data_IF_932916650003
#
_entry.id   IF_932916650003
#
_cell.length_a   1.000
_cell.length_b   1.000
_cell.length_c   1.000
_cell.angle_alpha   90.00
_cell.angle_beta   90.00
_cell.angle_gamma   90.00
#
_symmetry.space_group_name_H-M   'P 1'
#
loop_
_entity.id
_entity.type
_entity.pdbx_description
1 polymer ?
#
# COMPACT_ATOMS: atom_id res chain seq x y z
N UNK A 1 10.25 -20.43 67.51
CA UNK A 1 10.78 -19.67 66.18
C UNK A 1 11.19 -19.90 65.07
N UNK A 2 10.36 -20.96 64.69
CA UNK A 2 10.71 -21.57 63.29
C UNK A 2 9.36 -21.64 62.19
N UNK A 3 8.46 -20.96 63.00
CA UNK A 3 7.15 -20.91 62.12
C UNK A 3 6.74 -19.56 60.86
N UNK A 4 8.02 -18.33 61.23
CA UNK A 4 7.53 -17.06 60.70
C UNK A 4 8.51 -16.70 59.79
N UNK A 5 9.36 -17.45 59.27
CA UNK A 5 10.18 -17.52 58.08
C UNK A 5 9.95 -18.26 56.82
N UNK A 6 8.90 -19.08 56.57
CA UNK A 6 8.17 -19.69 55.76
C UNK A 6 7.65 -19.09 54.88
N UNK A 7 6.45 -18.16 55.47
CA UNK A 7 5.05 -17.21 54.87
C UNK A 7 5.75 -16.03 53.92
N UNK A 8 6.87 -15.44 54.36
CA UNK A 8 7.39 -14.64 53.28
C UNK A 8 8.13 -15.08 51.78
N UNK A 9 8.32 -16.29 51.76
CA UNK A 9 8.53 -16.90 50.05
C UNK A 9 7.59 -17.51 49.29
N UNK A 10 6.29 -17.30 49.87
CA UNK A 10 5.06 -17.62 49.31
C UNK A 10 4.58 -16.55 48.36
N UNK A 11 4.70 -15.46 48.47
CA UNK A 11 4.41 -13.85 47.92
C UNK A 11 4.72 -13.09 46.75
N UNK A 12 6.08 -13.71 46.37
CA UNK A 12 6.63 -13.44 45.39
C UNK A 12 6.49 -14.00 43.94
N UNK A 13 5.83 -14.79 44.02
CA UNK A 13 5.72 -16.00 42.76
C UNK A 13 4.27 -15.64 42.07
N UNK A 14 3.56 -14.61 42.39
CA UNK A 14 2.17 -13.97 41.68
C UNK A 14 2.17 -13.02 40.98
N UNK A 15 3.49 -12.68 39.66
CA UNK A 15 3.50 -11.20 39.48
C UNK A 15 3.45 -11.52 38.13
N UNK A 16 4.32 -12.72 37.41
CA UNK A 16 4.49 -12.53 36.21
C UNK A 16 3.02 -12.69 35.44
N UNK A 17 2.41 -11.43 35.42
CA UNK A 17 1.03 -10.96 34.43
C UNK A 17 2.04 -11.18 33.00
N UNK A 18 1.05 -12.29 32.49
CA UNK A 18 1.23 -12.41 30.65
C UNK A 18 0.63 -11.35 30.47
N UNK A 19 2.11 -10.10 29.59
CA UNK A 19 1.62 -9.64 28.56
C UNK A 19 1.89 -10.65 27.28
N UNK A 20 0.52 -10.71 27.32
CA UNK A 20 -0.48 -11.21 26.14
C UNK A 20 -0.75 -9.97 24.92
N UNK A 21 0.61 -9.67 24.46
CA UNK A 21 0.74 -8.46 23.24
C UNK A 21 -0.37 -9.36 22.17
N UNK A 22 -1.44 -8.86 22.64
CA UNK A 22 -2.70 -8.81 21.43
C UNK A 22 -2.12 -8.46 20.09
N UNK A 23 -1.25 -9.87 19.17
CA UNK A 23 -0.86 -9.73 18.39
C UNK A 23 -2.46 -9.56 17.10
N UNK A 24 -2.50 -8.02 16.55
CA UNK A 24 -3.49 -7.52 15.86
C UNK A 24 -3.24 -8.46 14.56
N UNK A 25 -3.13 -10.00 14.24
CA UNK A 25 -3.40 -10.20 13.22
C UNK A 25 -4.19 -9.43 12.49
N UNK A 26 -3.02 -8.57 11.59
CA UNK A 26 -3.82 -7.79 10.24
C UNK A 26 -4.10 -9.01 9.04
N UNK A 27 -5.42 -8.88 8.36
CA UNK A 27 -5.22 -9.50 6.77
C UNK A 27 -4.75 -8.76 5.87
N UNK A 28 -4.22 -9.76 5.66
CA UNK A 28 -3.59 -9.33 4.08
C UNK A 28 -4.58 -9.40 2.82
N UNK A 29 -4.41 -8.41 2.14
CA UNK A 29 -5.39 -7.83 1.13
C UNK A 29 -4.48 -8.35 -0.32
N UNK A 30 -5.21 -9.01 -0.69
CA UNK A 30 -4.87 -9.28 -2.27
C UNK A 30 -4.88 -7.94 -3.21
N UNK A 31 -4.64 -7.53 -3.98
CA UNK A 31 -4.48 -6.88 -5.27
C UNK A 31 -3.62 -7.07 -6.64
N UNK A 32 -4.56 -6.55 -7.72
CA UNK A 32 -3.79 -6.55 -9.18
C UNK A 32 -2.97 -5.40 -9.48
N UNK A 33 -2.53 -5.34 -9.95
CA UNK A 33 -1.23 -4.08 -10.89
C UNK A 33 -2.38 -3.78 -11.98
N UNK A 34 -2.45 -2.32 -12.18
CA UNK A 34 -2.92 -2.05 -13.10
C UNK A 34 -2.12 -1.68 -14.18
N UNK A 35 -2.07 -1.93 -15.78
CA UNK A 35 -1.21 -1.54 -16.33
C UNK A 35 -1.59 -0.91 -17.52
N UNK A 36 -1.06 0.01 -18.59
CA UNK A 36 -0.82 0.65 -19.70
C UNK A 36 -1.82 2.00 -19.11
N UNK A 37 -1.26 2.96 -17.92
CA UNK A 37 -1.53 4.12 -17.43
C UNK A 37 -0.37 4.67 -17.51
N UNK A 38 -0.03 6.25 -17.82
CA UNK A 38 0.85 6.86 -17.65
C UNK A 38 0.42 8.12 -16.65
N UNK A 39 0.91 8.81 -15.90
CA UNK A 39 0.48 9.89 -14.74
C UNK A 39 0.64 10.99 -16.02
N UNK A 40 -0.73 11.71 -15.93
CA UNK A 40 -0.71 13.04 -16.97
C UNK A 40 0.43 14.13 -16.17
N UNK A 41 0.56 14.75 -17.71
CA UNK A 41 2.22 16.04 -17.26
C UNK A 41 1.34 17.25 -16.78
N UNK A 42 -0.28 17.42 -16.27
CA UNK A 42 -0.54 18.37 -15.40
C UNK A 42 -0.74 18.21 -13.98
N UNK A 43 -0.49 16.68 -13.32
CA UNK A 43 -0.37 16.79 -12.19
C UNK A 43 0.33 17.30 -11.38
N UNK A 44 0.58 18.31 -10.54
CA UNK A 44 1.39 18.55 -9.50
C UNK A 44 1.47 17.78 -8.09
N UNK A 45 0.39 17.02 -7.56
CA UNK A 45 0.16 16.71 -6.55
C UNK A 45 -0.04 15.06 -6.55
N UNK A 46 1.52 14.52 -6.19
CA UNK A 46 2.26 13.30 -5.95
C UNK A 46 2.11 12.65 -4.82
N UNK A 47 1.03 13.04 -3.30
CA UNK A 47 0.67 12.65 -2.49
C UNK A 47 -0.22 10.98 -2.78
N UNK A 48 0.34 9.63 -1.97
CA UNK A 48 -0.46 8.67 -2.21
C UNK A 48 -1.98 9.02 -1.90
N UNK A 49 -2.70 7.93 -2.49
CA UNK A 49 -4.40 8.12 -2.45
C UNK A 49 -5.03 7.26 -3.26
N UNK A 50 -5.92 6.90 -2.62
CA UNK A 50 -7.27 6.14 -3.24
C UNK A 50 -8.21 6.70 -4.03
N UNK A 51 -8.21 6.06 -5.17
CA UNK A 51 -9.38 6.35 -6.45
C UNK A 51 -10.17 5.61 -6.20
N UNK A 52 -11.47 6.17 -6.40
CA UNK A 52 -13.16 5.37 -6.17
C UNK A 52 -13.66 5.74 -6.98
N UNK A 53 -13.35 6.12 -8.61
CA UNK A 53 -14.57 6.37 -9.33
C UNK A 53 -13.19 6.88 -10.86
N UNK A 54 -14.07 6.33 -11.84
CA UNK A 54 -12.97 6.85 -13.22
C UNK A 54 -12.80 8.18 -13.27
N UNK A 55 -14.06 9.02 -12.96
CA UNK A 55 -13.30 10.75 -12.95
C UNK A 55 -12.16 11.20 -12.24
N UNK A 56 -12.37 10.46 -10.96
CA UNK A 56 -11.09 10.74 -10.38
C UNK A 56 -9.35 10.29 -11.01
N UNK A 57 -9.62 8.88 -11.32
CA UNK A 57 -8.59 8.47 -12.27
C UNK A 57 -8.11 9.43 -13.15
N UNK A 58 -8.96 9.52 -14.08
CA UNK A 58 -8.65 10.34 -15.71
C UNK A 58 -8.02 12.62 -14.57
N UNK A 59 -8.05 12.42 -13.53
CA UNK A 59 -7.27 13.45 -12.89
C UNK A 59 -5.79 13.32 -12.94
N UNK A 60 -5.47 11.79 -12.64
CA UNK A 60 -3.94 11.70 -12.83
C UNK A 60 -4.16 11.30 -14.07
N UNK A 61 -4.59 10.04 -14.22
CA UNK A 61 -4.00 9.30 -15.10
C UNK A 61 -4.59 9.19 -16.69
N UNK A 62 -3.92 8.94 -17.59
CA UNK A 62 -4.02 8.65 -19.16
C UNK A 62 -4.08 7.35 -19.51
N UNK A 63 -4.63 7.20 -20.35
CA UNK A 63 -4.63 5.38 -20.57
C UNK A 63 -3.26 5.50 -22.05
N UNK A 64 -2.47 4.53 -21.78
CA UNK A 64 -0.98 4.13 -22.86
C UNK A 64 -1.53 2.64 -23.23
N UNK A 65 -2.64 2.68 -24.10
CA UNK A 65 -2.66 1.58 -25.21
C UNK A 65 -1.48 1.64 -26.13
N UNK A 66 -0.96 0.02 -26.35
CA UNK A 66 -0.02 -0.13 -27.21
C UNK A 66 -0.45 -1.25 -27.87
N UNK A 67 -0.11 -1.26 -29.31
CA UNK A 67 -0.58 -1.93 -30.55
C UNK A 67 0.63 -3.73 -30.16
N UNK A 68 -0.94 -4.59 -29.75
CA UNK A 68 -0.31 -5.88 -29.22
C UNK A 68 -1.50 -6.52 -30.26
N UNK A 69 -0.75 -7.75 -30.95
CA UNK A 69 -2.09 -8.23 -31.99
C UNK A 69 -2.84 -9.40 -30.89
N UNK A 70 -2.42 -9.53 -29.46
CA UNK A 70 -3.15 -10.16 -28.53
C UNK A 70 -4.25 -9.83 -27.44
N UNK A 71 -4.13 -8.77 -27.79
CA UNK A 71 -4.80 -7.17 -26.76
C UNK A 71 -4.20 -6.86 -26.00
N UNK A 72 -2.54 -7.49 -25.44
CA UNK A 72 -2.10 -7.29 -24.12
C UNK A 72 -1.80 -6.10 -23.66
N UNK A 73 -2.05 -5.11 -24.80
CA UNK A 73 -1.02 -3.72 -24.48
C UNK A 73 -2.50 -2.63 -24.37
N UNK A 74 -3.57 -3.30 -23.85
CA UNK A 74 -5.29 -2.39 -23.94
C UNK A 74 -4.81 -2.09 -21.82
N UNK A 75 -5.32 -1.03 -21.60
CA UNK A 75 -5.04 -0.55 -20.44
C UNK A 75 -6.09 -1.46 -19.28
N UNK A 76 -5.99 -1.76 -18.44
CA UNK A 76 -6.12 -2.85 -17.40
C UNK A 76 -8.07 -2.01 -17.23
N UNK A 77 -8.54 -2.72 -17.45
CA UNK A 77 -10.48 -2.17 -17.31
C UNK A 77 -10.44 -2.01 -15.76
N UNK A 78 -10.95 -1.13 -15.29
CA UNK A 78 -11.25 -0.83 -13.67
C UNK A 78 -12.73 -1.16 -13.54
N UNK A 79 -13.37 -1.92 -12.36
CA UNK A 79 -15.19 -1.81 -12.26
C UNK A 79 -14.61 -0.97 -10.82
N UNK A 80 -15.13 0.45 -10.75
CA UNK A 80 -14.96 1.18 -9.76
C UNK A 80 -15.91 0.70 -9.02
N UNK A 81 -17.27 0.07 -9.49
CA UNK A 81 -18.49 -0.38 -8.35
C UNK A 81 -18.20 -1.43 -7.24
N UNK A 82 -16.87 -2.34 -8.12
CA UNK A 82 -16.24 -3.31 -7.22
C UNK A 82 -14.87 -3.11 -6.80
N UNK A 83 -14.16 -2.27 -7.58
CA UNK A 83 -12.84 -2.07 -6.91
C UNK A 83 -12.74 -0.63 -6.94
N UNK A 84 -11.46 -0.45 -5.75
CA UNK A 84 -10.82 1.43 -5.70
C UNK A 84 -9.28 0.71 -6.44
N UNK A 85 -8.88 1.76 -7.15
CA UNK A 85 -7.54 1.85 -7.29
C UNK A 85 -6.50 2.69 -6.21
N UNK A 86 -5.72 1.65 -5.82
CA UNK A 86 -4.45 2.71 -5.11
C UNK A 86 -3.23 3.92 -5.78
N UNK A 87 -3.22 4.36 -5.89
CA UNK A 87 -1.90 5.18 -6.65
C UNK A 87 -0.94 5.43 -5.84
N UNK A 88 0.38 5.31 -5.93
CA UNK A 88 1.89 5.75 -5.35
C UNK A 88 2.07 6.81 -6.76
N UNK A 89 2.49 7.99 -6.71
CA UNK A 89 3.31 8.66 -7.61
C UNK A 89 4.28 9.40 -6.96
N UNK A 90 5.29 9.23 -7.52
CA UNK A 90 6.64 9.97 -7.02
C UNK A 90 6.80 11.22 -7.82
N UNK A 91 7.84 12.01 -7.41
CA UNK A 91 8.15 13.59 -8.20
C UNK A 91 8.89 12.43 -9.98
N UNK A 92 8.84 13.91 -10.93
CA UNK A 92 9.59 13.55 -11.57
C UNK A 92 11.22 13.03 -11.72
N UNK A 93 11.64 11.97 -12.24
CA UNK A 93 13.03 12.03 -12.26
C UNK A 93 13.32 11.56 -13.43
N UNK A 94 14.63 11.80 -13.48
CA UNK A 94 15.53 10.92 -14.49
C UNK A 94 16.40 9.52 -14.27
N UNK A 95 16.09 9.37 -12.96
CA UNK A 95 16.84 7.94 -12.53
C UNK A 95 16.08 7.13 -12.53
N UNK A 96 15.60 5.89 -13.08
CA UNK A 96 15.37 4.11 -12.90
C UNK A 96 14.71 4.38 -11.23
N UNK A 97 13.72 3.97 -11.41
CA UNK A 97 12.83 4.34 -9.70
C UNK A 97 11.68 3.40 -9.89
N UNK A 98 12.06 2.50 -9.48
CA UNK A 98 10.82 1.29 -8.85
C UNK A 98 10.27 1.91 -8.07
N UNK A 99 8.42 1.77 -7.64
CA UNK A 99 7.99 1.77 -6.33
C UNK A 99 7.01 0.42 -6.28
N UNK A 100 7.55 -0.29 -4.93
CA UNK A 100 7.13 -1.59 -4.74
C UNK A 100 6.41 -1.44 -3.48
N UNK A 101 5.53 -2.27 -3.57
CA UNK A 101 4.20 -2.39 -2.32
C UNK A 101 4.67 -3.47 -1.75
N UNK A 102 5.42 -3.52 0.14
CA UNK A 102 5.87 -4.43 0.50
C UNK A 102 4.76 -5.13 1.30
N UNK A 103 3.38 -4.61 1.18
CA UNK A 103 2.23 -5.11 2.23
C UNK A 103 0.79 -4.29 2.00
N UNK A 104 -0.25 -4.76 1.86
CA UNK A 104 -1.46 -4.07 2.28
C UNK A 104 -2.08 -4.47 2.97
N UNK A 105 -2.46 -4.66 4.04
CA UNK A 105 -3.12 -5.16 5.42
C UNK A 105 -3.92 -4.04 5.95
N UNK A 106 -5.26 -5.00 6.09
CA UNK A 106 -6.84 -4.34 7.19
C UNK A 106 -6.53 -4.89 8.39
N UNK A 107 -6.35 -3.96 9.02
CA UNK A 107 -6.50 -4.12 10.37
C UNK A 107 -8.10 -4.45 11.07
N UNK A 108 -8.04 -4.80 12.52
CA UNK A 108 -9.64 -4.91 13.17
C UNK A 108 -10.23 -3.58 13.18
N UNK A 109 -10.07 -2.44 12.85
CA UNK A 109 -10.76 -1.25 13.32
C UNK A 109 -10.97 -1.01 11.64
N UNK A 110 -10.98 -1.89 10.68
CA UNK A 110 -11.38 -1.59 9.49
C UNK A 110 -10.25 -0.99 8.66
N UNK A 111 -9.50 0.25 9.32
CA UNK A 111 -8.20 0.89 8.15
C UNK A 111 -7.60 -0.28 7.68
N UNK A 112 -6.83 0.28 6.55
CA UNK A 112 -6.73 -0.65 5.43
C UNK A 112 -4.84 0.37 5.74
N UNK A 113 -3.84 -0.59 5.79
CA UNK A 113 -2.23 0.29 6.02
C UNK A 113 -1.39 -0.76 4.71
N UNK A 114 -1.07 0.50 3.29
CA UNK A 114 -0.20 0.26 2.35
C UNK A 114 0.89 0.73 2.69
N UNK A 115 1.87 -0.30 2.76
CA UNK A 115 3.32 -0.29 2.83
C UNK A 115 4.12 -0.37 1.75
N UNK A 116 5.03 0.97 1.49
CA UNK A 116 6.14 0.44 0.02
C UNK A 116 7.31 1.30 0.09
N UNK A 117 8.40 0.69 -0.87
CA UNK A 117 9.40 1.07 -1.25
C UNK A 117 9.44 1.75 -2.27
N UNK A 118 10.42 2.78 -2.41
CA UNK A 118 11.04 3.38 -3.35
C UNK A 118 12.25 3.11 -3.80
N UNK A 119 12.84 2.57 -4.54
CA UNK A 119 14.68 2.68 -4.86
C UNK A 119 14.91 3.03 -6.20
N UNK A 120 16.02 3.68 -6.14
CA UNK A 120 16.54 4.41 -7.46
C UNK A 120 17.69 3.33 -7.48
N UNK A 121 17.83 2.80 -8.91
CA UNK A 121 19.10 2.77 -9.41
C UNK A 121 19.52 3.05 -11.05
N UNK A 122 20.61 2.63 -11.33
CA UNK A 122 21.39 2.97 -12.28
C UNK A 122 22.07 4.43 -12.49
N UNK A 123 22.62 4.70 -13.92
CA UNK A 123 22.81 6.19 -14.11
C UNK A 123 21.11 6.67 -14.76
N UNK A 124 21.89 8.30 -14.77
CA UNK A 124 20.56 9.31 -15.35
C UNK A 124 20.28 8.99 -16.50
N UNK A 125 19.04 8.97 -16.87
CA UNK A 125 18.44 9.10 -18.26
C UNK A 125 18.68 10.42 -19.27
N UNK A 126 19.15 10.32 -20.64
CA UNK A 126 18.65 11.65 -21.20
C UNK A 126 16.88 12.11 -21.20
N UNK A 127 16.06 11.78 -20.64
CA UNK A 127 14.48 12.07 -20.43
C UNK A 127 14.99 12.03 -19.03
N UNK A 128 13.35 12.50 -18.88
CA UNK A 128 12.61 12.51 -17.43
C UNK A 128 11.25 12.17 -17.35
N UNK A 129 10.79 11.41 -16.20
CA UNK A 129 9.54 10.20 -16.42
C UNK A 129 8.88 10.44 -14.71
N UNK A 130 8.09 10.58 -14.49
CA UNK A 130 7.16 10.00 -13.46
C UNK A 130 6.90 9.36 -13.23
N UNK A 131 7.59 8.44 -11.97
CA UNK A 131 7.33 7.51 -11.78
C UNK A 131 6.08 7.09 -10.74
N UNK A 132 5.29 5.81 -11.03
CA UNK A 132 4.11 5.60 -10.60
C UNK A 132 3.61 4.39 -10.58
N UNK A 133 2.58 3.43 -9.24
CA UNK A 133 2.54 2.32 -9.30
C UNK A 133 0.91 1.99 -8.92
N UNK A 134 0.34 1.74 -9.36
CA UNK A 134 -1.07 1.54 -9.93
C UNK A 134 -2.15 0.11 -9.58
N UNK A 135 -2.91 0.02 -8.39
CA UNK A 135 -3.06 -1.31 -7.76
C UNK A 135 -4.63 -1.41 -7.61
N UNK A 136 -5.32 -2.21 -7.96
CA UNK A 136 -6.62 -2.77 -7.44
C UNK A 136 -6.82 -3.47 -6.62
N UNK A 137 -8.08 -2.68 -5.16
CA UNK A 137 -8.25 -3.21 -4.46
C UNK A 137 -9.80 -3.79 -4.30
N UNK A 138 -10.09 -4.73 -3.74
CA UNK A 138 -11.56 -4.58 -3.75
C UNK A 138 -12.10 -3.95 -2.52
N UNK A 139 -13.80 -3.44 -2.98
CA UNK A 139 -14.16 -2.18 -2.13
C UNK A 139 -14.67 -2.78 -0.66
N UNK A 140 -14.24 -3.72 -0.64
CA UNK A 140 -15.02 -4.56 0.72
C UNK A 140 -13.35 -4.88 1.19
N UNK A 141 -12.28 -4.47 1.18
CA UNK A 141 -11.84 -3.72 2.25
C UNK A 141 -11.74 -2.14 2.99
N UNK A 142 -12.75 -1.67 2.42
CA UNK A 142 -12.73 -0.21 2.99
C UNK A 142 -11.90 1.01 2.24
N UNK A 143 -12.07 2.12 2.76
CA UNK A 143 -11.34 3.25 1.63
C UNK A 143 -10.73 3.93 2.83
N UNK A 144 -10.86 3.51 3.89
CA UNK A 144 -10.33 4.24 5.06
C UNK A 144 -8.54 3.91 4.97
N UNK A 145 -7.76 4.84 4.41
CA UNK A 145 -5.90 4.17 3.84
C UNK A 145 -5.24 5.04 4.55
N UNK A 146 -3.82 4.89 4.99
CA UNK A 146 -2.90 5.07 5.54
C UNK A 146 -1.77 4.66 4.67
N UNK A 147 -0.83 5.42 4.11
CA UNK A 147 0.40 4.72 3.70
C UNK A 147 1.60 4.87 4.59
N UNK A 148 2.53 4.01 4.56
CA UNK A 148 3.36 4.13 4.89
C UNK A 148 4.94 3.94 3.97
N UNK A 149 5.82 4.96 3.86
CA UNK A 149 6.94 4.81 2.77
C UNK A 149 7.97 4.35 3.52
N UNK A 150 8.91 3.10 3.14
CA UNK A 150 9.23 2.23 3.96
C UNK A 150 11.05 2.71 3.53
#
# INVERSE_FOLDING_TARGET
MKALKTIVFALITICTLALTACATTDKNVSYKEAQHYFVRNDVTDFSPRIIRSQTELEQYFGMAAVMSNDGSGMPTAIDFTRKNAIAIIEQQTNIETDIHITSIAKRKDGKMTIRYKVTQSGTPHSYSFVPFTLVLVDKKYGDDVTFVKE
#
